data_IF_997937711713
#
_entry.id   IF_997937711713
#
_cell.length_a   1.000
_cell.length_b   1.000
_cell.length_c   1.000
_cell.angle_alpha   90.00
_cell.angle_beta   90.00
_cell.angle_gamma   90.00
#
_symmetry.space_group_name_H-M   'P 1'
#
loop_
_entity.id
_entity.type
_entity.pdbx_description
1 polymer ?
#
# COMPACT_ATOMS: atom_id res chain seq x y z
N UNK A 1 2.97 -8.61 11.34
CA UNK A 1 3.59 -7.04 10.47
C UNK A 1 2.75 -5.95 10.88
N UNK A 2 4.18 -5.12 11.50
CA UNK A 2 3.77 -3.47 11.80
C UNK A 2 4.03 -2.69 10.00
N UNK A 3 3.45 -2.20 9.91
CA UNK A 3 3.55 -1.51 8.62
C UNK A 3 4.16 -0.07 8.72
N UNK A 4 4.25 0.02 9.68
CA UNK A 4 5.75 1.21 10.04
C UNK A 4 6.48 1.06 11.21
N UNK A 5 7.94 1.11 11.25
CA UNK A 5 8.71 0.78 12.30
C UNK A 5 8.87 1.83 13.19
N UNK A 6 9.09 1.66 14.66
CA UNK A 6 9.46 2.81 15.49
C UNK A 6 10.61 3.87 15.36
N UNK A 7 10.76 4.94 15.48
CA UNK A 7 11.77 5.89 14.93
C UNK A 7 12.47 6.02 16.38
N UNK A 8 13.57 6.50 16.34
CA UNK A 8 13.97 6.50 17.46
C UNK A 8 13.73 7.14 18.65
N UNK A 9 12.86 7.64 18.55
CA UNK A 9 11.74 8.11 19.75
C UNK A 9 10.54 7.45 20.04
N UNK A 10 10.96 6.29 19.33
CA UNK A 10 9.43 5.41 19.86
C UNK A 10 8.08 5.64 18.69
N UNK A 11 8.57 6.47 17.67
CA UNK A 11 7.49 6.98 16.82
C UNK A 11 6.87 6.04 15.39
N UNK A 12 6.11 6.04 15.36
CA UNK A 12 5.58 5.33 13.98
C UNK A 12 4.55 6.40 12.99
N UNK A 13 5.30 6.24 11.79
CA UNK A 13 4.76 7.09 10.65
C UNK A 13 3.86 6.18 9.35
N UNK A 14 2.88 6.59 9.36
CA UNK A 14 2.21 6.18 8.21
C UNK A 14 1.64 7.34 6.88
N UNK A 15 1.75 6.99 5.81
CA UNK A 15 1.50 7.86 4.62
C UNK A 15 0.08 7.67 4.45
N UNK A 16 -0.72 8.59 4.70
CA UNK A 16 -1.97 8.43 3.74
C UNK A 16 -2.21 8.91 2.27
N UNK A 17 -2.26 7.99 1.60
CA UNK A 17 -2.18 8.77 -0.12
C UNK A 17 -3.19 8.27 -0.42
N UNK A 18 -3.27 9.40 -1.86
CA UNK A 18 -4.43 9.14 -2.94
C UNK A 18 -3.82 8.53 -3.51
N UNK A 19 -4.74 7.28 -4.71
CA UNK A 19 -4.40 6.42 -5.64
C UNK A 19 -5.19 6.09 -6.59
N UNK A 20 -4.52 6.95 -7.94
CA UNK A 20 -5.01 6.50 -8.84
C UNK A 20 -5.39 4.63 -9.31
N UNK A 21 -6.12 3.57 -9.11
CA UNK A 21 -6.00 2.76 -8.95
C UNK A 21 -6.82 2.03 -10.63
N UNK A 22 -7.34 2.96 -11.74
CA UNK A 22 -7.76 2.97 -12.82
C UNK A 22 -8.35 1.07 -12.93
N UNK A 23 -8.31 0.23 -13.74
CA UNK A 23 -9.12 -1.37 -14.06
C UNK A 23 -7.94 -2.26 -13.09
N UNK A 24 -8.56 -2.97 -12.15
CA UNK A 24 -7.19 -3.65 -10.73
C UNK A 24 -7.69 -4.94 -11.79
N UNK A 25 -6.55 -6.01 -11.29
CA UNK A 25 -6.34 -7.11 -11.31
C UNK A 25 -6.20 -7.85 -9.75
N UNK A 26 -6.86 -9.33 -9.71
CA UNK A 26 -6.34 -9.84 -8.76
C UNK A 26 -5.20 -10.40 -8.86
N UNK A 27 -4.26 -10.33 -7.31
CA UNK A 27 -2.73 -10.63 -7.56
C UNK A 27 -3.08 -11.63 -6.27
N UNK A 28 -2.81 -12.66 -6.83
CA UNK A 28 -2.78 -13.71 -5.61
C UNK A 28 -1.38 -13.88 -5.00
N UNK A 29 -1.51 -14.21 -3.60
CA UNK A 29 -0.41 -14.17 -2.28
C UNK A 29 0.73 -15.75 -3.00
N UNK A 30 1.66 -14.58 -3.38
CA UNK A 30 3.35 -15.59 -4.14
C UNK A 30 2.97 -15.39 -5.08
N UNK A 31 2.24 -14.50 -6.07
CA UNK A 31 2.85 -14.69 -7.82
C UNK A 31 4.33 -13.70 -7.91
N UNK A 32 4.75 -14.43 -9.07
CA UNK A 32 5.73 -13.67 -9.45
C UNK A 32 6.09 -12.40 -10.17
N UNK A 33 4.40 -11.58 -10.38
CA UNK A 33 4.03 -10.57 -11.04
C UNK A 33 5.18 -9.05 -10.30
N UNK A 34 5.56 -8.80 -11.62
CA UNK A 34 6.07 -7.84 -10.91
C UNK A 34 5.75 -6.12 -12.29
N UNK A 35 5.10 -6.57 -13.06
CA UNK A 35 4.26 -5.16 -14.10
C UNK A 35 2.85 -6.11 -14.14
N UNK A 36 1.75 -5.09 -14.84
CA UNK A 36 0.62 -5.62 -14.75
C UNK A 36 0.32 -6.95 -15.76
N UNK A 37 -0.80 -7.74 -15.21
CA UNK A 37 -0.79 -9.43 -16.47
C UNK A 37 -0.82 -9.05 -17.90
N UNK A 38 -1.53 -7.95 -18.20
CA UNK A 38 -1.60 -7.14 -20.14
C UNK A 38 -1.79 -5.92 -19.51
N UNK A 39 -1.96 -5.42 -21.17
CA UNK A 39 -2.20 -3.82 -20.85
C UNK A 39 -3.69 -2.94 -20.67
N UNK A 40 -4.55 -4.23 -20.57
CA UNK A 40 -5.53 -3.94 -19.52
C UNK A 40 -6.15 -3.19 -18.37
N UNK A 41 -4.24 -3.59 -17.54
CA UNK A 41 -4.98 -3.17 -16.28
C UNK A 41 -4.04 -1.98 -15.83
N UNK A 42 -4.09 -1.52 -14.84
CA UNK A 42 -3.47 -0.42 -13.79
C UNK A 42 -2.83 -0.76 -12.95
N UNK A 43 -3.53 -1.05 -11.76
CA UNK A 43 -2.56 -1.38 -10.74
C UNK A 43 -3.36 -3.02 -10.05
N UNK A 44 -2.76 -3.49 -9.22
CA UNK A 44 -3.35 -4.98 -8.55
C UNK A 44 -3.92 -4.96 -7.00
N UNK A 45 -4.51 -5.69 -7.24
CA UNK A 45 -5.43 -5.91 -5.58
C UNK A 45 -5.12 -6.98 -5.17
N UNK A 46 -5.32 -7.57 -4.14
CA UNK A 46 -5.77 -8.68 -3.42
C UNK A 46 -6.91 -9.94 -3.55
N UNK A 47 -7.84 -8.88 -3.57
CA UNK A 47 -9.54 -9.84 -3.87
C UNK A 47 -10.25 -8.05 -4.31
N UNK A 48 -11.02 -8.96 -5.35
CA UNK A 48 -11.70 -7.57 -5.86
C UNK A 48 -12.95 -7.15 -5.64
N UNK A 49 -13.12 -8.07 -4.52
CA UNK A 49 -14.77 -8.01 -3.93
C UNK A 49 -14.71 -7.32 -2.76
N UNK A 50 -13.59 -7.83 -1.88
CA UNK A 50 -12.84 -7.25 -0.72
C UNK A 50 -11.78 -6.97 -0.29
N UNK A 51 -11.17 -5.44 -1.05
CA UNK A 51 -9.73 -5.61 -1.57
C UNK A 51 -8.97 -5.49 0.36
N UNK A 52 -7.98 -5.37 0.71
CA UNK A 52 -7.15 -5.25 1.42
C UNK A 52 -5.60 -4.75 1.03
N UNK A 53 -5.27 -5.22 0.09
CA UNK A 53 -3.75 -4.60 -0.18
C UNK A 53 -3.81 -4.32 -1.58
N UNK A 54 -3.28 -3.18 -1.62
CA UNK A 54 -2.91 -2.71 -3.25
C UNK A 54 -1.63 -2.69 -3.76
N UNK A 55 -1.79 -2.64 -5.58
CA UNK A 55 -0.24 -2.97 -5.77
C UNK A 55 -0.25 -2.05 -6.67
N UNK A 56 0.56 -0.82 -6.45
CA UNK A 56 0.89 0.06 -7.90
C UNK A 56 2.09 -0.13 -8.37
N UNK A 57 2.48 -0.46 -9.67
CA UNK A 57 3.18 -0.95 -10.28
C UNK A 57 4.58 0.13 -10.19
N UNK A 58 5.38 -0.41 -10.20
CA UNK A 58 6.55 0.91 -9.81
C UNK A 58 6.67 1.95 -11.42
N UNK A 59 6.27 1.40 -12.95
CA UNK A 59 5.88 2.27 -13.61
C UNK A 59 5.16 2.88 -13.55
N UNK A 60 3.89 3.47 -13.17
CA UNK A 60 3.15 4.02 -12.38
C UNK A 60 3.26 4.84 -11.28
N UNK A 61 4.21 4.77 -10.34
CA UNK A 61 4.13 5.05 -8.71
C UNK A 61 4.30 6.58 -8.37
N UNK A 62 5.23 6.97 -9.65
CA UNK A 62 5.30 8.69 -9.58
C UNK A 62 3.92 9.22 -10.18
N UNK A 63 2.97 8.64 -10.54
CA UNK A 63 2.10 8.95 -11.93
C UNK A 63 0.68 9.05 -11.14
N UNK A 64 0.44 8.20 -10.52
CA UNK A 64 -0.43 7.74 -9.63
C UNK A 64 -0.61 7.77 -8.12
N UNK A 65 0.33 7.96 -7.54
CA UNK A 65 0.68 8.33 -5.80
C UNK A 65 0.75 9.42 -5.60
N UNK A 66 -0.15 10.03 -4.94
CA UNK A 66 0.06 11.48 -4.55
C UNK A 66 0.15 11.08 -2.88
N UNK A 67 0.88 11.42 -2.26
CA UNK A 67 1.17 11.23 -0.59
C UNK A 67 0.28 12.74 -0.22
N UNK A 68 -0.31 12.43 0.74
CA UNK A 68 -1.49 13.22 0.72
C UNK A 68 -1.18 14.05 2.79
N UNK A 69 -1.00 12.96 3.32
CA UNK A 69 -0.68 13.16 5.09
C UNK A 69 -0.39 12.29 5.59
N UNK A 70 0.88 12.87 6.43
CA UNK A 70 1.87 11.82 7.32
C UNK A 70 1.04 11.86 8.83
N UNK A 71 0.51 10.55 9.30
CA UNK A 71 -0.04 10.19 10.18
C UNK A 71 1.60 9.54 10.90
N UNK A 72 1.82 10.35 12.27
CA UNK A 72 2.48 10.21 13.69
C UNK A 72 1.37 9.57 14.71
N UNK A 73 2.21 8.67 15.08
CA UNK A 73 1.19 8.01 16.24
C UNK A 73 2.49 7.14 17.26
N UNK A 74 2.37 7.27 18.47
CA UNK A 74 3.11 6.09 19.46
C UNK A 74 2.34 4.78 20.04
N UNK A 75 3.08 4.09 20.25
CA UNK A 75 2.19 3.07 20.95
C UNK A 75 2.30 3.58 21.94
N UNK A 76 0.98 3.54 23.41
CA UNK A 76 1.46 3.28 24.53
C UNK A 76 1.12 2.00 24.72
N UNK A 77 2.59 1.18 25.24
CA UNK A 77 2.08 -0.13 25.96
C UNK A 77 0.96 0.12 27.11
N UNK A 78 -0.12 -0.73 27.25
CA UNK A 78 -1.16 -0.30 28.17
C UNK A 78 -0.74 -1.79 28.99
N UNK A 79 0.13 -2.14 29.27
CA UNK A 79 0.80 -2.94 30.04
C UNK A 79 1.58 -2.52 31.52
N UNK A 80 0.64 -1.72 32.23
CA UNK A 80 1.20 -1.88 33.41
C UNK A 80 0.27 -3.20 34.98
#
# INVERSE_FOLDING_TARGET
LSYADPDENGEQHVILCRVILGNMEQVDRGSNQFHPSSENFDSGVDNVSNPRHYIVWSTHMNAHILPEYVLTFSRHDHLR
#
